data_IF_938424789785
#
_entry.id   IF_938424789785
#
_cell.length_a   1.000
_cell.length_b   1.000
_cell.length_c   1.000
_cell.angle_alpha   90.00
_cell.angle_beta   90.00
_cell.angle_gamma   90.00
#
_symmetry.space_group_name_H-M   'P 1'
#
loop_
_entity.id
_entity.type
_entity.pdbx_description
1 polymer ?
#
# COMPACT_ATOMS: atom_id res chain seq x y z
N UNK A 1 0.76 -59.71 -2.65
CA UNK A 1 2.34 -59.92 -3.16
C UNK A 1 3.13 -58.57 -3.38
N UNK A 2 3.87 -58.83 -2.23
CA UNK A 2 5.32 -58.67 -2.53
C UNK A 2 6.07 -57.79 -3.37
N UNK A 3 7.13 -56.87 -3.25
CA UNK A 3 7.93 -56.35 -1.84
C UNK A 3 8.58 -54.97 -2.43
N UNK A 4 8.77 -54.13 -0.69
CA UNK A 4 10.04 -53.98 -0.48
C UNK A 4 11.13 -53.70 -0.57
N UNK A 5 11.47 -52.50 -0.21
CA UNK A 5 13.09 -51.83 0.01
C UNK A 5 13.78 -52.16 -0.98
N UNK A 6 14.91 -50.91 -1.31
CA UNK A 6 16.02 -50.85 -0.98
C UNK A 6 16.39 -49.28 -0.67
N UNK A 7 16.49 -49.07 0.30
CA UNK A 7 17.69 -47.93 0.94
C UNK A 7 18.62 -48.30 0.50
N UNK A 8 19.86 -47.40 -0.02
CA UNK A 8 20.81 -47.54 0.59
C UNK A 8 21.30 -45.68 0.41
N UNK A 9 22.17 -45.08 1.39
CA UNK A 9 22.91 -43.98 1.96
C UNK A 9 24.25 -44.31 1.33
N UNK A 10 24.88 -43.42 1.00
CA UNK A 10 26.62 -43.13 0.75
C UNK A 10 26.67 -41.77 0.93
N UNK A 11 27.14 -41.37 1.86
CA UNK A 11 28.56 -40.59 2.38
C UNK A 11 29.46 -39.85 1.63
N UNK A 12 29.60 -39.41 2.77
CA UNK A 12 30.58 -37.64 2.43
C UNK A 12 31.87 -38.48 1.82
N UNK A 13 32.70 -37.71 1.16
CA UNK A 13 34.01 -37.30 1.29
C UNK A 13 34.18 -36.01 1.03
N UNK A 14 35.30 -35.77 2.43
CA UNK A 14 36.29 -34.94 2.45
C UNK A 14 37.60 -35.13 1.73
N UNK A 15 37.88 -33.78 0.88
CA UNK A 15 39.38 -33.91 0.37
C UNK A 15 40.12 -32.49 0.79
N UNK A 16 41.40 -32.87 2.44
CA UNK A 16 42.01 -32.28 2.80
C UNK A 16 42.79 -32.39 2.07
N UNK A 17 44.03 -31.60 1.04
CA UNK A 17 44.83 -31.43 0.60
C UNK A 17 46.04 -30.69 1.41
N UNK A 18 46.79 -30.89 2.22
CA UNK A 18 48.05 -30.45 3.25
C UNK A 18 49.11 -30.75 2.13
N UNK A 19 49.45 -29.90 1.51
CA UNK A 19 51.05 -29.55 1.28
C UNK A 19 52.18 -29.05 1.90
N UNK A 20 52.76 -29.81 2.72
CA UNK A 20 54.28 -29.32 2.85
C UNK A 20 55.38 -29.84 2.19
N UNK A 21 56.27 -28.43 2.54
CA UNK A 21 57.22 -28.62 2.17
C UNK A 21 58.18 -28.28 3.19
N UNK A 22 59.50 -29.37 3.42
CA UNK A 22 60.65 -29.40 4.28
C UNK A 22 61.53 -29.00 3.42
N UNK A 23 62.67 -28.02 3.81
CA UNK A 23 63.73 -27.75 3.05
C UNK A 23 65.10 -27.42 4.36
N UNK A 24 65.55 -28.13 4.25
CA UNK A 24 66.72 -28.30 5.51
C UNK A 24 67.78 -27.15 5.22
N UNK A 25 68.62 -26.46 6.40
CA UNK A 25 70.27 -26.43 6.27
C UNK A 25 70.20 -24.94 6.18
N UNK A 26 71.17 -24.05 6.82
CA UNK A 26 72.15 -24.42 8.09
C UNK A 26 72.58 -23.24 8.37
N UNK A 27 73.60 -23.65 9.57
CA UNK A 27 74.21 -22.58 11.08
C UNK A 27 74.48 -21.31 10.43
N UNK A 28 74.39 -20.15 11.42
CA UNK A 28 75.40 -19.44 11.66
C UNK A 28 76.95 -18.90 11.60
N UNK A 29 77.35 -17.92 11.51
CA UNK A 29 77.19 -17.18 12.68
C UNK A 29 77.24 -14.89 13.15
N UNK A 30 77.14 -14.98 14.20
CA UNK A 30 77.03 -13.58 14.53
C UNK A 30 77.90 -12.74 14.14
N UNK A 31 76.85 -11.26 13.90
CA UNK A 31 77.81 -9.88 13.87
C UNK A 31 77.00 -8.77 14.40
N UNK A 32 77.53 -8.05 15.43
CA UNK A 32 76.39 -7.56 16.69
C UNK A 32 76.66 -5.54 15.52
N UNK A 33 75.32 -5.45 16.07
CA UNK A 33 75.36 -3.93 16.40
C UNK A 33 74.68 -2.96 14.80
N UNK A 34 73.42 -2.52 14.94
CA UNK A 34 73.03 -0.92 15.40
C UNK A 34 71.86 -0.29 15.55
N UNK A 35 71.48 0.09 16.76
CA UNK A 35 69.92 0.56 16.90
C UNK A 35 69.90 2.01 15.71
N UNK A 36 68.70 1.61 15.10
CA UNK A 36 68.18 2.37 14.36
C UNK A 36 66.64 2.48 14.77
N UNK A 37 66.45 3.92 14.66
CA UNK A 37 65.52 4.48 15.50
C UNK A 37 64.25 4.32 14.69
N UNK A 38 63.53 3.84 14.66
CA UNK A 38 62.24 3.36 14.25
C UNK A 38 61.42 4.93 14.35
N UNK A 39 61.10 5.67 12.98
CA UNK A 39 60.39 6.58 13.16
C UNK A 39 59.27 6.20 13.49
N UNK A 40 57.99 7.03 14.29
CA UNK A 40 56.93 6.51 14.10
C UNK A 40 56.18 6.26 13.30
N UNK A 41 55.21 5.68 12.96
CA UNK A 41 54.32 5.33 12.22
C UNK A 41 53.32 6.58 12.24
N UNK A 42 53.17 7.06 10.83
CA UNK A 42 52.33 8.12 11.15
C UNK A 42 50.84 7.92 11.10
N UNK A 43 50.67 8.64 12.06
CA UNK A 43 49.49 8.63 12.92
C UNK A 43 48.33 8.51 12.04
N UNK A 44 46.80 7.53 11.90
CA UNK A 44 46.11 7.59 11.14
C UNK A 44 45.09 9.15 11.64
N UNK A 45 45.05 9.83 10.58
CA UNK A 45 44.50 11.37 10.54
C UNK A 45 43.21 11.09 10.88
N UNK A 46 42.82 11.75 12.08
CA UNK A 46 41.06 12.03 12.25
C UNK A 46 40.30 12.48 10.72
N UNK A 47 39.37 11.06 11.02
CA UNK A 47 38.63 11.47 9.64
C UNK A 47 37.89 12.66 9.91
N UNK A 48 38.85 13.81 9.64
CA UNK A 48 37.58 14.97 9.57
C UNK A 48 36.01 14.69 8.71
N UNK A 49 35.23 14.30 9.62
CA UNK A 49 33.72 14.44 9.70
C UNK A 49 33.51 15.90 8.98
N UNK A 50 32.93 15.77 7.84
CA UNK A 50 32.47 17.52 6.71
C UNK A 50 31.06 17.81 7.87
N UNK A 51 31.69 19.28 7.96
CA UNK A 51 30.64 20.48 8.78
C UNK A 51 29.63 20.45 8.02
N UNK A 52 28.16 20.14 9.17
CA UNK A 52 27.27 19.22 8.70
C UNK A 52 26.34 20.91 7.98
N UNK A 53 25.82 21.20 6.62
CA UNK A 53 24.95 22.41 6.41
C UNK A 53 24.07 22.49 6.26
N UNK A 54 23.19 23.61 6.72
CA UNK A 54 21.66 23.44 7.32
C UNK A 54 21.35 23.94 5.46
N UNK A 55 21.62 23.28 4.27
CA UNK A 55 21.01 23.63 3.25
C UNK A 55 19.25 24.50 3.16
N UNK A 56 18.21 23.44 4.05
CA UNK A 56 16.91 23.99 3.99
C UNK A 56 16.89 25.67 4.84
N UNK A 57 17.87 25.76 5.76
CA UNK A 57 17.31 27.01 6.76
C UNK A 57 18.22 27.90 6.00
N UNK A 58 19.10 27.80 5.01
CA UNK A 58 20.39 28.94 4.74
C UNK A 58 19.43 29.27 3.50
N UNK A 59 17.99 29.30 2.48
CA UNK A 59 17.30 30.04 2.04
C UNK A 59 16.30 31.30 2.70
N UNK A 60 16.30 31.93 2.08
CA UNK A 60 15.28 32.92 2.29
C UNK A 60 14.34 32.92 1.62
N UNK A 61 12.93 32.75 1.60
CA UNK A 61 11.63 32.56 0.91
C UNK A 61 11.53 33.97 0.84
N UNK A 62 11.69 34.71 -0.67
CA UNK A 62 11.49 36.02 -1.15
C UNK A 62 9.78 36.20 -1.74
N UNK A 63 9.40 36.96 -0.80
CA UNK A 63 8.19 37.03 -1.22
C UNK A 63 7.93 38.35 -2.10
N UNK A 64 8.99 38.67 -2.93
CA UNK A 64 8.78 39.92 -4.21
C UNK A 64 9.22 39.04 -5.58
N UNK A 65 9.39 37.56 -5.41
CA UNK A 65 9.89 37.24 -6.56
C UNK A 65 9.22 37.07 -7.72
N UNK A 66 8.03 37.18 -8.07
CA UNK A 66 7.41 37.46 -8.87
C UNK A 66 7.02 35.45 -9.23
N UNK A 67 6.86 34.43 -8.56
CA UNK A 67 6.43 33.74 -8.56
C UNK A 67 4.82 33.44 -8.15
N UNK A 68 4.33 33.02 -8.29
CA UNK A 68 2.50 32.09 -7.81
C UNK A 68 3.18 31.72 -6.38
N UNK A 69 2.69 32.69 -5.29
CA UNK A 69 2.88 31.75 -3.80
C UNK A 69 1.26 31.93 -3.17
N UNK A 70 1.25 31.28 -2.09
CA UNK A 70 -0.10 31.01 -1.21
C UNK A 70 0.23 30.41 -0.03
N UNK A 71 -0.22 31.19 1.14
CA UNK A 71 -0.54 30.64 2.26
C UNK A 71 -1.38 29.66 2.61
N UNK A 72 -1.34 28.34 2.49
CA UNK A 72 -1.90 27.34 2.72
C UNK A 72 -2.27 26.57 4.15
N UNK A 73 -3.26 25.71 4.10
CA UNK A 73 -3.70 24.94 5.17
C UNK A 73 -3.42 23.28 4.67
N UNK A 74 -2.75 22.60 5.21
CA UNK A 74 -2.80 20.94 4.78
C UNK A 74 -4.60 20.26 4.96
N UNK A 75 -4.53 19.93 3.75
CA UNK A 75 -5.61 18.91 3.68
C UNK A 75 -5.40 17.51 3.80
N UNK A 76 -4.88 16.69 3.22
CA UNK A 76 -4.22 15.27 3.28
C UNK A 76 -2.96 15.28 2.80
N UNK A 77 -2.33 13.97 4.08
CA UNK A 77 -0.89 13.91 3.32
C UNK A 77 -1.14 12.68 2.38
N UNK A 78 -0.41 12.19 1.47
CA UNK A 78 -0.59 11.28 0.33
C UNK A 78 1.00 10.22 0.82
N UNK A 79 1.97 10.95 0.42
CA UNK A 79 3.39 10.38 0.88
C UNK A 79 4.48 12.00 1.05
N UNK A 80 5.62 11.17 0.92
CA UNK A 80 6.93 12.30 1.27
C UNK A 80 6.82 13.40 0.43
N UNK A 81 6.47 13.36 -0.71
CA UNK A 81 6.83 14.56 -1.65
C UNK A 81 5.39 15.11 -2.45
N UNK A 82 4.35 14.56 -2.40
CA UNK A 82 2.49 14.48 -2.09
C UNK A 82 2.13 14.74 -1.40
N UNK A 83 1.09 15.98 -1.43
CA UNK A 83 0.04 16.88 0.11
C UNK A 83 -0.83 17.20 -0.71
N UNK A 84 -2.07 17.21 -0.27
CA UNK A 84 -3.02 18.13 -0.85
C UNK A 84 -3.41 19.33 -0.07
N UNK A 85 -3.12 20.23 -0.57
CA UNK A 85 -3.50 21.49 0.60
C UNK A 85 -5.22 22.61 0.02
N UNK A 86 -5.53 22.89 0.94
CA UNK A 86 -6.68 24.04 0.87
C UNK A 86 -6.31 25.25 0.53
N UNK A 87 -7.05 25.58 -0.47
CA UNK A 87 -6.62 26.98 -1.28
C UNK A 87 -8.08 27.68 -2.14
N UNK A 88 -8.35 28.56 -2.04
CA UNK A 88 -9.25 29.64 -2.50
C UNK A 88 -10.02 28.98 -3.40
N UNK A 89 -11.01 29.02 -4.28
CA UNK A 89 -12.01 28.51 -5.26
C UNK A 89 -11.35 29.55 -6.30
N UNK A 90 -11.00 30.74 -6.05
CA UNK A 90 -10.15 31.50 -7.35
C UNK A 90 -8.78 31.17 -7.61
N UNK A 91 -8.40 30.15 -6.85
CA UNK A 91 -6.95 29.33 -7.18
C UNK A 91 -7.18 28.21 -8.14
N UNK A 92 -8.03 27.45 -7.72
CA UNK A 92 -8.30 26.18 -7.63
C UNK A 92 -9.82 26.06 -7.73
N UNK A 93 -11.08 25.77 -8.47
CA UNK A 93 -12.30 25.69 -8.37
C UNK A 93 -13.25 24.70 -7.69
N UNK A 94 -11.94 23.50 -7.45
CA UNK A 94 -12.25 22.61 -6.31
C UNK A 94 -11.83 22.87 -5.28
N UNK A 95 -11.29 24.10 -4.77
CA UNK A 95 -10.47 24.12 -3.25
C UNK A 95 -9.26 23.65 -3.15
N UNK A 96 -8.61 22.95 -3.79
CA UNK A 96 -7.52 22.23 -3.41
C UNK A 96 -6.92 22.43 -4.76
N UNK A 97 -5.66 22.06 -3.92
CA UNK A 97 -4.81 22.10 -4.89
C UNK A 97 -3.76 20.76 -4.06
N UNK A 98 -3.11 19.83 -5.29
CA UNK A 98 -2.84 18.48 -5.17
C UNK A 98 -1.16 19.15 -5.45
N UNK A 99 -0.52 19.06 -4.09
CA UNK A 99 0.96 19.50 -4.68
C UNK A 99 1.78 18.25 -4.69
N UNK A 100 2.28 18.19 -5.80
CA UNK A 100 3.61 17.48 -6.25
C UNK A 100 5.06 18.61 -5.85
N UNK A 101 6.02 17.86 -4.93
CA UNK A 101 7.32 18.74 -5.16
C UNK A 101 8.38 19.15 -5.36
N UNK A 102 8.62 20.07 -6.07
CA UNK A 102 9.71 20.31 -6.78
C UNK A 102 11.01 19.39 -6.71
N UNK A 103 11.91 18.89 -7.80
CA UNK A 103 13.07 18.85 -7.21
C UNK A 103 13.14 17.35 -6.66
N UNK A 104 12.19 16.77 -6.16
CA UNK A 104 12.61 15.65 -5.51
C UNK A 104 11.45 14.54 -6.22
N UNK A 105 12.00 13.11 -5.69
CA UNK A 105 11.50 11.76 -5.80
C UNK A 105 11.22 11.19 -4.25
N UNK A 106 10.61 11.23 -3.60
CA UNK A 106 10.78 10.65 -2.36
C UNK A 106 9.65 8.67 -2.85
N UNK A 107 11.00 7.66 -2.41
CA UNK A 107 10.12 6.60 -2.61
C UNK A 107 8.70 6.53 -1.85
N UNK A 108 7.80 5.30 -2.60
CA UNK A 108 6.36 5.43 -2.44
C UNK A 108 6.12 5.27 -1.10
N UNK A 109 5.03 5.38 -0.28
CA UNK A 109 4.19 5.09 1.09
C UNK A 109 2.71 4.84 0.85
N UNK A 110 2.54 4.77 -0.62
CA UNK A 110 1.25 4.39 -0.34
C UNK A 110 1.18 3.37 -1.60
N UNK A 111 0.09 2.58 -2.04
CA UNK A 111 0.13 1.78 -2.71
C UNK A 111 1.22 0.62 -3.07
N UNK A 112 2.15 0.60 -3.61
CA UNK A 112 3.48 -0.10 -4.02
C UNK A 112 4.34 0.51 -3.22
N UNK A 113 4.51 0.08 -1.67
CA UNK A 113 5.16 1.03 -0.82
C UNK A 113 6.60 0.29 -1.36
N UNK A 114 7.81 1.62 -1.02
CA UNK A 114 9.27 1.30 -1.20
C UNK A 114 9.73 1.69 0.06
N UNK A 115 10.90 1.02 0.17
CA UNK A 115 12.15 1.10 1.37
C UNK A 115 12.43 3.02 1.29
N UNK A 116 12.39 2.83 2.69
CA UNK A 116 12.30 4.70 2.68
C UNK A 116 10.93 5.63 2.72
N UNK A 117 10.18 4.62 2.25
CA UNK A 117 8.70 6.03 1.95
C UNK A 117 7.93 6.09 2.57
N UNK A 118 8.17 5.16 3.81
CA UNK A 118 7.19 5.07 5.33
C UNK A 118 7.87 6.55 6.09
N UNK A 119 8.98 6.30 6.23
CA UNK A 119 9.98 7.66 6.75
C UNK A 119 10.40 8.85 6.03
N UNK A 120 10.15 8.64 4.76
CA UNK A 120 9.93 10.03 4.29
C UNK A 120 9.02 11.10 4.11
N UNK A 121 7.50 10.01 4.28
CA UNK A 121 6.28 10.28 4.38
C UNK A 121 5.68 11.09 5.73
N UNK A 122 6.52 9.96 7.20
CA UNK A 122 6.38 10.36 8.64
C UNK A 122 6.68 11.88 8.39
N UNK A 123 8.19 12.01 8.06
CA UNK A 123 9.07 13.44 7.83
C UNK A 123 8.16 14.46 7.69
N UNK A 124 7.63 14.48 6.12
CA UNK A 124 7.08 15.59 5.81
C UNK A 124 5.50 15.58 6.61
N UNK A 125 4.77 14.58 7.48
CA UNK A 125 3.61 15.05 8.40
C UNK A 125 4.24 15.92 9.10
N UNK A 126 5.40 15.26 9.95
CA UNK A 126 5.61 16.01 11.40
C UNK A 126 6.37 17.33 11.11
N UNK A 127 6.78 17.66 10.12
CA UNK A 127 7.15 19.39 9.41
C UNK A 127 5.90 20.21 9.52
N UNK A 128 4.96 19.20 8.64
CA UNK A 128 3.71 20.02 8.13
C UNK A 128 2.67 20.22 9.04
N UNK A 129 2.09 18.96 10.21
CA UNK A 129 1.41 18.82 10.77
C UNK A 129 1.73 20.32 11.97
N UNK A 130 3.04 20.46 12.06
CA UNK A 130 3.77 21.49 13.73
C UNK A 130 3.73 22.95 13.22
N UNK A 131 3.67 23.01 11.69
CA UNK A 131 4.08 23.98 11.22
C UNK A 131 3.30 25.04 11.66
N UNK A 132 3.86 26.50 11.66
CA UNK A 132 2.79 27.62 12.23
C UNK A 132 2.58 28.43 10.86
N UNK A 133 2.88 28.18 9.90
CA UNK A 133 2.29 28.74 8.28
C UNK A 133 3.19 27.82 7.58
N UNK A 134 2.44 27.93 6.28
CA UNK A 134 2.75 26.78 5.03
C UNK A 134 2.39 27.82 4.30
N UNK A 135 3.36 27.63 3.23
CA UNK A 135 3.51 28.50 1.54
C UNK A 135 4.07 28.06 0.69
N UNK A 136 3.26 27.46 -0.02
CA UNK A 136 3.44 27.16 -1.34
C UNK A 136 4.16 27.94 -2.00
N UNK A 137 5.08 27.79 -3.24
CA UNK A 137 5.26 28.52 -4.07
C UNK A 137 5.76 27.78 -5.83
N UNK A 138 5.44 28.03 -6.32
CA UNK A 138 5.57 27.96 -7.68
C UNK A 138 7.01 28.28 -8.45
N UNK A 139 7.33 27.69 -9.65
CA UNK A 139 8.55 27.81 -10.22
C UNK A 139 8.48 29.48 -11.32
N UNK A 140 7.43 29.95 -11.38
CA UNK A 140 6.53 30.72 -12.59
C UNK A 140 5.62 31.75 -11.37
N UNK A 141 5.24 32.69 -12.55
CA UNK A 141 3.49 33.36 -12.01
C UNK A 141 2.91 32.66 -12.00
N UNK A 142 2.20 31.83 -12.43
CA UNK A 142 1.54 30.72 -12.57
C UNK A 142 1.74 29.48 -11.84
N UNK A 143 0.73 28.62 -11.28
CA UNK A 143 0.81 27.29 -10.93
C UNK A 143 0.55 26.43 -11.98
N UNK A 144 1.67 25.12 -12.14
CA UNK A 144 2.14 24.42 -13.16
C UNK A 144 1.95 23.24 -12.81
N UNK A 145 1.05 22.37 -13.74
CA UNK A 145 0.94 21.29 -13.54
C UNK A 145 2.16 19.95 -14.00
N UNK A 146 2.15 18.98 -13.28
CA UNK A 146 3.07 18.45 -13.34
C UNK A 146 2.31 17.15 -14.78
N UNK A 147 3.19 16.21 -15.11
CA UNK A 147 3.38 15.72 -16.66
C UNK A 147 1.47 14.72 -16.83
N UNK A 148 1.36 14.58 -15.26
CA UNK A 148 0.18 13.48 -14.93
C UNK A 148 -1.53 14.84 -15.38
N UNK A 149 -1.20 15.99 -15.43
CA UNK A 149 -2.13 16.99 -15.58
C UNK A 149 -2.82 17.17 -14.31
N UNK A 150 -2.57 15.93 -13.19
CA UNK A 150 -3.57 16.18 -11.88
C UNK A 150 -3.41 16.59 -10.53
N UNK A 151 -2.13 17.04 -10.49
CA UNK A 151 -1.33 17.78 -9.39
C UNK A 151 -0.15 18.80 -10.06
N UNK A 152 -0.15 19.96 -8.83
CA UNK A 152 1.09 21.15 -9.58
C UNK A 152 2.77 20.74 -8.38
N UNK A 153 3.43 21.35 -9.45
CA UNK A 153 4.95 21.31 -9.01
C UNK A 153 4.96 22.68 -8.33
N UNK A 154 5.30 22.35 -6.75
CA UNK A 154 5.19 22.99 -5.85
C UNK A 154 6.71 23.46 -4.96
N UNK A 155 6.93 24.44 -4.58
CA UNK A 155 7.79 24.02 -3.43
C UNK A 155 7.18 24.67 -1.94
N UNK A 156 7.13 24.11 -1.30
CA UNK A 156 6.81 23.99 0.07
C UNK A 156 7.70 24.42 1.29
N UNK A 157 7.24 25.55 1.76
CA UNK A 157 7.97 26.62 3.03
C UNK A 157 7.33 26.39 3.80
N UNK A 158 7.50 25.93 5.35
CA UNK A 158 6.55 26.47 6.33
C UNK A 158 8.35 26.42 7.32
N UNK A 159 7.19 27.05 8.60
CA UNK A 159 7.77 27.68 9.54
C UNK A 159 7.40 27.06 10.98
N UNK A 160 8.53 26.46 11.38
CA UNK A 160 8.86 25.64 12.58
C UNK A 160 8.25 26.49 13.69
N UNK A 161 7.52 25.76 14.68
CA UNK A 161 7.27 26.21 15.93
C UNK A 161 8.63 27.19 16.74
N UNK A 162 8.14 28.23 17.37
CA UNK A 162 9.64 29.38 17.64
C UNK A 162 10.32 29.56 16.92
N UNK A 163 10.61 29.40 15.42
CA UNK A 163 10.98 30.18 14.32
C UNK A 163 10.28 31.09 13.73
N UNK A 164 10.95 32.50 13.92
CA UNK A 164 10.17 33.47 12.68
C UNK A 164 10.84 33.63 11.48
N UNK A 165 11.53 31.95 10.98
CA UNK A 165 12.12 32.10 9.68
C UNK A 165 11.11 30.86 8.77
N UNK A 166 11.09 31.34 7.48
CA UNK A 166 10.68 29.54 6.99
C UNK A 166 12.08 28.92 6.62
N UNK A 167 11.37 27.28 6.13
CA UNK A 167 12.57 26.13 5.82
C UNK A 167 12.14 26.10 4.45
N UNK A 168 12.62 25.38 3.18
CA UNK A 168 12.41 24.79 2.18
C UNK A 168 12.52 23.67 2.66
N UNK A 169 10.80 22.83 2.48
CA UNK A 169 10.69 21.37 2.92
C UNK A 169 11.51 20.36 1.56
N UNK A 170 11.48 20.80 0.46
CA UNK A 170 11.60 20.18 -0.56
C UNK A 170 13.07 19.76 -0.61
N UNK A 171 14.25 20.80 -0.46
CA UNK A 171 15.63 20.90 0.36
C UNK A 171 15.33 19.98 1.67
N UNK A 172 15.24 20.08 2.40
CA UNK A 172 15.18 19.74 3.72
C UNK A 172 14.72 18.09 3.53
N UNK A 173 14.12 17.30 2.43
CA UNK A 173 13.88 15.75 2.17
C UNK A 173 14.98 15.70 1.70
N UNK A 174 15.85 16.73 0.88
CA UNK A 174 16.85 16.04 -0.03
C UNK A 174 18.01 16.38 1.06
N UNK A 175 18.53 16.83 1.76
CA UNK A 175 19.43 17.04 2.82
C UNK A 175 19.39 15.88 4.30
N UNK A 176 18.21 15.02 4.18
CA UNK A 176 17.98 14.06 5.03
C UNK A 176 18.11 12.72 4.29
N UNK A 177 18.68 12.84 3.14
CA UNK A 177 18.51 11.54 2.40
C UNK A 177 17.21 10.86 2.39
N UNK A 178 16.16 11.48 2.31
CA UNK A 178 14.63 11.04 2.47
C UNK A 178 14.09 10.83 0.52
N UNK A 179 15.29 11.15 -0.09
CA UNK A 179 14.36 11.26 -1.29
C UNK A 179 15.58 11.62 -2.58
N UNK A 180 15.58 10.67 -3.98
CA UNK A 180 16.03 11.13 -4.86
C UNK A 180 16.18 12.31 -5.66
N UNK A 181 17.10 12.47 -6.67
CA UNK A 181 16.89 13.85 -7.35
C UNK A 181 15.80 13.86 -8.25
N UNK A 182 15.15 14.35 -9.07
CA UNK A 182 14.06 14.71 -10.00
C UNK A 182 14.30 15.95 -10.50
N UNK A 183 14.65 16.41 -11.84
CA UNK A 183 15.26 17.70 -12.24
C UNK A 183 15.98 18.39 -11.59
N UNK A 184 16.92 18.42 -9.97
CA UNK A 184 17.12 18.66 -9.01
C UNK A 184 17.80 20.06 -9.06
N UNK A 185 18.77 20.19 -10.62
CA UNK A 185 19.72 21.19 -10.92
C UNK A 185 18.82 22.26 -12.26
N UNK A 186 18.34 21.92 -12.55
CA UNK A 186 17.02 22.32 -13.49
C UNK A 186 15.86 23.64 -12.90
N UNK A 187 16.18 24.21 -12.05
CA UNK A 187 15.16 24.84 -11.16
C UNK A 187 15.95 25.74 -10.35
N UNK A 188 14.82 26.92 -9.92
CA UNK A 188 15.65 28.53 -9.30
C UNK A 188 16.45 27.69 -8.10
N UNK A 189 16.27 26.71 -7.31
CA UNK A 189 16.97 26.29 -6.24
C UNK A 189 18.13 25.41 -6.38
N UNK A 190 18.43 25.17 -7.67
CA UNK A 190 19.19 23.73 -8.46
C UNK A 190 20.63 23.46 -7.44
N UNK A 191 21.15 24.78 -7.66
CA UNK A 191 22.83 24.49 -6.82
C UNK A 191 22.13 23.99 -5.07
N UNK A 192 21.29 24.42 -4.73
CA UNK A 192 21.43 24.38 -3.08
C UNK A 192 20.66 23.19 -2.69
N UNK A 193 19.88 22.53 -3.81
CA UNK A 193 19.52 21.14 -4.22
C UNK A 193 20.48 20.29 -4.43
N UNK A 194 20.88 20.66 -5.24
CA UNK A 194 22.27 19.54 -5.53
C UNK A 194 23.40 19.44 -4.24
N UNK A 195 23.65 20.33 -3.93
CA UNK A 195 24.27 20.61 -2.46
C UNK A 195 23.96 19.83 -1.86
N UNK A 196 22.88 19.92 -1.02
CA UNK A 196 21.80 19.19 -0.06
C UNK A 196 22.05 17.59 -0.15
N UNK A 197 21.88 17.44 -1.46
CA UNK A 197 21.48 15.96 -1.85
C UNK A 197 23.21 15.47 -1.91
N UNK A 198 24.34 16.16 -2.35
CA UNK A 198 25.33 15.42 -2.57
C UNK A 198 26.17 15.35 -1.00
N UNK A 199 25.36 16.15 0.12
CA UNK A 199 25.59 16.03 1.39
C UNK A 199 25.34 14.93 1.99
N UNK A 200 23.89 14.68 2.11
CA UNK A 200 23.45 13.03 1.71
C UNK A 200 23.97 12.25 1.68
N UNK A 201 24.73 12.21 0.37
CA UNK A 201 25.37 10.92 -0.32
C UNK A 201 26.39 10.67 0.53
N UNK A 202 26.97 12.01 0.59
CA UNK A 202 29.00 11.62 1.69
C UNK A 202 28.56 11.33 2.73
N UNK A 203 27.34 11.37 3.45
CA UNK A 203 26.86 11.45 5.05
C UNK A 203 26.08 9.52 4.67
N UNK A 204 26.15 9.27 3.85
CA UNK A 204 25.25 8.10 3.53
C UNK A 204 24.50 8.19 4.35
N UNK A 205 23.23 8.79 4.12
CA UNK A 205 22.16 8.84 4.72
C UNK A 205 20.80 7.97 4.24
N UNK A 206 19.96 7.72 4.66
CA UNK A 206 18.49 7.04 4.20
C UNK A 206 18.66 6.40 2.88
N UNK A 207 17.93 6.71 1.74
CA UNK A 207 17.98 6.75 0.60
C UNK A 207 19.78 6.16 -0.29
N UNK A 208 20.53 6.81 0.34
CA UNK A 208 21.77 6.59 -0.16
C UNK A 208 22.74 6.27 0.91
N UNK A 209 22.17 5.47 1.98
CA UNK A 209 23.36 4.60 2.86
C UNK A 209 23.67 3.69 2.49
N UNK A 210 22.90 2.94 1.18
CA UNK A 210 22.87 1.60 0.90
C UNK A 210 23.21 0.52 1.85
N UNK A 211 22.52 0.72 2.92
CA UNK A 211 21.51 -0.07 3.63
C UNK A 211 20.57 -0.02 3.62
N UNK A 212 19.87 -1.35 4.28
CA UNK A 212 18.38 -1.69 3.94
C UNK A 212 17.95 -0.69 5.31
N UNK A 213 16.54 0.04 4.84
CA UNK A 213 15.46 0.47 5.92
C UNK A 213 15.32 -0.43 7.28
N UNK A 214 15.94 0.03 8.76
CA UNK A 214 15.61 -0.95 9.45
C UNK A 214 14.15 -0.87 10.23
N UNK A 215 13.31 0.14 9.48
CA UNK A 215 11.86 0.01 9.82
C UNK A 215 11.17 -0.44 8.73
N UNK A 216 11.72 -0.80 7.55
CA UNK A 216 11.19 -1.27 6.92
C UNK A 216 11.24 -3.06 6.22
N UNK A 217 10.29 -4.06 6.86
CA UNK A 217 10.48 -5.46 6.86
C UNK A 217 10.46 -5.91 5.62
N UNK A 218 11.66 -6.08 5.29
CA UNK A 218 12.21 -6.39 4.26
C UNK A 218 11.66 -8.26 4.42
N UNK A 219 10.59 -8.77 3.31
CA UNK A 219 10.66 -10.39 3.08
C UNK A 219 9.76 -10.78 4.03
N UNK A 220 9.32 -10.24 5.34
CA UNK A 220 8.37 -11.03 5.85
C UNK A 220 7.10 -10.01 6.43
N UNK A 221 6.20 -10.25 6.03
CA UNK A 221 4.97 -9.76 5.90
C UNK A 221 4.60 -10.64 7.19
N UNK A 222 3.46 -9.94 7.89
CA UNK A 222 3.30 -10.62 8.79
C UNK A 222 1.83 -11.37 9.11
N UNK A 223 2.47 -12.74 9.01
CA UNK A 223 1.21 -13.95 8.53
C UNK A 223 0.03 -14.10 9.44
N UNK A 224 -1.12 -13.96 8.76
CA UNK A 224 -2.44 -13.82 9.23
C UNK A 224 -3.58 -14.46 8.83
N UNK A 225 -4.54 -14.70 9.61
CA UNK A 225 -6.10 -15.44 9.27
C UNK A 225 -6.39 -14.58 8.74
N UNK A 226 -7.56 -14.35 7.91
CA UNK A 226 -8.29 -13.58 7.67
C UNK A 226 -9.19 -13.25 8.61
N UNK A 227 -9.42 -13.91 9.87
CA UNK A 227 -9.93 -14.04 10.94
C UNK A 227 -9.40 -12.62 11.29
N UNK A 228 -7.50 -13.12 11.82
CA UNK A 228 -7.04 -12.36 13.20
C UNK A 228 -7.18 -10.76 12.04
N UNK A 229 -7.00 -10.69 10.77
CA UNK A 229 -6.81 -9.72 9.85
C UNK A 229 -8.30 -8.55 10.04
N UNK A 230 -9.41 -9.21 10.35
CA UNK A 230 -10.85 -8.51 10.00
C UNK A 230 -10.88 -7.91 11.47
N UNK A 231 -10.31 -8.84 12.64
CA UNK A 231 -10.68 -8.54 13.97
C UNK A 231 -10.40 -7.37 14.55
N UNK A 232 -9.07 -7.16 14.01
CA UNK A 232 -8.33 -5.87 14.36
C UNK A 232 -7.53 -4.98 13.59
N UNK A 233 -8.45 -5.09 12.29
CA UNK A 233 -7.83 -4.49 10.98
C UNK A 233 -7.52 -2.82 11.02
N UNK A 234 -7.64 -2.69 12.00
CA UNK A 234 -7.24 -0.88 12.35
C UNK A 234 -5.40 -1.14 12.91
N UNK A 235 -5.32 -2.03 13.52
CA UNK A 235 -3.83 -2.47 14.15
C UNK A 235 -3.00 -2.61 12.51
N UNK A 236 -3.66 -3.18 11.92
CA UNK A 236 -2.79 -3.43 10.51
C UNK A 236 -2.37 -2.10 9.26
N UNK A 237 -3.30 -1.39 9.84
CA UNK A 237 -3.17 0.00 8.65
C UNK A 237 -1.74 0.70 8.32
N UNK A 238 -1.24 -0.08 7.24
CA UNK A 238 0.04 0.41 6.66
C UNK A 238 1.06 -1.01 6.67
N UNK A 239 0.62 -1.75 7.33
CA UNK A 239 1.43 -3.27 7.30
C UNK A 239 1.32 -3.80 6.49
N UNK A 240 2.60 -4.71 6.05
CA UNK A 240 2.47 -5.84 5.18
C UNK A 240 2.21 -6.53 5.53
N UNK A 241 0.99 -7.77 5.38
CA UNK A 241 0.54 -8.65 5.66
C UNK A 241 0.13 -9.64 4.55
N UNK A 242 0.44 -10.75 4.91
CA UNK A 242 -0.03 -12.07 4.16
C UNK A 242 -1.31 -13.22 4.99
N UNK A 243 -2.07 -13.56 3.80
CA UNK A 243 -3.00 -14.26 4.43
C UNK A 243 -3.41 -15.38 3.15
N UNK A 244 -4.24 -16.67 3.44
CA UNK A 244 -4.14 -17.23 2.29
C UNK A 244 -6.16 -17.40 2.09
N UNK A 245 -6.79 -17.92 1.28
CA UNK A 245 -7.98 -17.89 0.94
C UNK A 245 -8.22 -18.43 -0.22
N UNK A 246 -9.20 -18.25 -0.95
CA UNK A 246 -9.97 -18.54 -2.16
C UNK A 246 -10.71 -17.60 -2.53
N UNK A 247 -9.74 -17.23 -3.87
CA UNK A 247 -10.53 -15.52 -4.32
C UNK A 247 -11.75 -16.45 -4.80
N UNK A 248 -12.80 -15.36 -4.93
CA UNK A 248 -14.21 -15.10 -5.01
C UNK A 248 -14.82 -14.57 -6.06
N UNK A 249 -14.31 -13.54 -6.52
CA UNK A 249 -14.33 -12.54 -7.48
C UNK A 249 -13.15 -11.69 -8.06
N UNK A 250 -13.44 -11.61 -9.32
CA UNK A 250 -12.55 -10.60 -9.94
C UNK A 250 -12.85 -9.53 -10.41
N UNK A 251 -12.88 -8.36 -10.02
CA UNK A 251 -14.00 -7.00 -10.50
C UNK A 251 -12.64 -6.07 -11.48
N UNK A 252 -11.84 -6.76 -12.38
CA UNK A 252 -10.84 -5.92 -13.27
C UNK A 252 -9.36 -5.43 -12.60
N UNK A 253 -9.81 -5.13 -11.47
CA UNK A 253 -8.51 -4.26 -10.72
C UNK A 253 -8.89 -4.66 -9.52
N UNK A 254 -9.68 -5.63 -9.11
CA UNK A 254 -9.80 -5.88 -7.29
C UNK A 254 -10.04 -7.26 -7.59
N UNK A 255 -9.37 -7.87 -6.54
CA UNK A 255 -10.22 -9.33 -5.97
C UNK A 255 -10.81 -9.29 -4.63
N UNK A 256 -11.63 -10.06 -4.52
CA UNK A 256 -12.52 -10.45 -3.00
C UNK A 256 -11.77 -12.22 -2.78
N UNK A 257 -10.99 -12.25 -2.02
CA UNK A 257 -10.85 -13.52 -1.23
C UNK A 257 -11.18 -13.72 0.50
N UNK A 258 -11.65 -14.72 0.31
CA UNK A 258 -12.26 -15.18 1.53
C UNK A 258 -11.83 -16.67 1.99
N UNK A 259 -11.77 -17.01 3.11
CA UNK A 259 -11.17 -18.05 3.91
C UNK A 259 -12.21 -18.62 5.22
N UNK A 260 -12.57 -20.08 5.67
CA UNK A 260 -13.32 -20.51 6.61
C UNK A 260 -12.48 -20.43 7.76
N UNK A 261 -13.35 -19.91 9.02
CA UNK A 261 -12.67 -20.27 10.17
C UNK A 261 -13.43 -20.61 10.64
N UNK A 262 -13.42 -22.24 11.24
CA UNK A 262 -14.02 -23.64 11.89
C UNK A 262 -14.26 -22.99 13.99
N UNK A 263 -13.40 -22.25 14.21
CA UNK A 263 -13.54 -21.33 15.12
C UNK A 263 -15.20 -20.54 16.03
N UNK A 264 -15.29 -19.74 14.42
CA UNK A 264 -16.64 -19.31 14.86
C UNK A 264 -17.49 -19.48 13.62
N UNK A 265 -17.32 -20.67 12.99
CA UNK A 265 -18.25 -21.36 12.08
C UNK A 265 -18.24 -20.20 10.86
N UNK A 266 -17.54 -19.29 10.40
CA UNK A 266 -18.02 -18.61 9.09
C UNK A 266 -16.77 -17.91 8.50
N UNK A 267 -16.93 -17.51 7.02
CA UNK A 267 -16.35 -16.69 6.30
C UNK A 267 -15.95 -15.70 6.35
N UNK A 268 -14.33 -15.78 6.12
CA UNK A 268 -13.88 -13.90 6.50
C UNK A 268 -13.32 -13.29 5.45
N UNK A 269 -13.93 -12.29 4.37
CA UNK A 269 -13.41 -11.45 3.40
C UNK A 269 -12.17 -10.60 3.42
N UNK A 270 -11.51 -10.49 2.41
CA UNK A 270 -11.22 -9.39 2.26
C UNK A 270 -11.01 -9.07 0.74
N UNK A 271 -11.03 -7.27 0.31
CA UNK A 271 -11.36 -6.96 -0.95
C UNK A 271 -9.54 -7.31 -1.38
N UNK A 272 -8.41 -7.07 -2.29
CA UNK A 272 -7.77 -6.90 -2.67
C UNK A 272 -7.31 -6.22 -4.06
N UNK A 273 -7.03 -5.04 -3.96
CA UNK A 273 -6.85 -4.21 -5.24
C UNK A 273 -4.89 -4.17 -5.69
N UNK A 274 -5.20 -5.12 -6.83
CA UNK A 274 -4.05 -5.07 -7.19
C UNK A 274 -3.56 -4.36 -8.37
N UNK A 275 -4.71 -2.93 -8.99
CA UNK A 275 -4.09 -2.28 -9.96
C UNK A 275 -4.36 -2.71 -11.15
N UNK A 276 -2.88 -1.99 -11.80
CA UNK A 276 -2.79 -2.28 -13.49
C UNK A 276 -1.41 -2.56 -13.68
N UNK A 277 -0.38 -2.88 -12.78
CA UNK A 277 0.80 -3.09 -12.88
C UNK A 277 1.46 -4.20 -12.63
N UNK A 278 0.66 -5.53 -12.39
CA UNK A 278 0.90 -6.92 -11.88
C UNK A 278 1.15 -7.44 -13.39
N UNK A 279 2.51 -8.03 -13.40
CA UNK A 279 2.67 -8.92 -14.66
C UNK A 279 1.79 -10.05 -15.20
N UNK A 280 1.58 -10.61 -16.41
CA UNK A 280 0.54 -11.74 -16.74
C UNK A 280 0.85 -13.25 -15.90
N UNK A 281 1.84 -13.65 -15.58
CA UNK A 281 1.76 -14.62 -14.40
C UNK A 281 1.43 -14.61 -13.25
N UNK A 282 1.42 -13.04 -12.39
CA UNK A 282 0.78 -12.39 -10.82
C UNK A 282 -0.75 -12.53 -11.27
N UNK A 283 -1.26 -12.22 -12.66
CA UNK A 283 -2.45 -11.81 -12.86
C UNK A 283 -3.38 -13.46 -12.50
N UNK A 284 -2.50 -14.51 -13.40
CA UNK A 284 -2.75 -15.79 -14.13
C UNK A 284 -3.73 -16.38 -12.38
N UNK A 285 -2.80 -16.03 -11.12
CA UNK A 285 -3.31 -16.39 -9.79
C UNK A 285 -4.22 -16.04 -9.26
N UNK A 286 -4.60 -14.57 -9.74
CA UNK A 286 -5.95 -13.76 -9.30
C UNK A 286 -7.32 -14.50 -10.02
N UNK A 287 -7.23 -15.79 -10.34
CA UNK A 287 -8.43 -16.03 -10.87
C UNK A 287 -9.38 -16.70 -10.15
N UNK A 288 -10.40 -16.78 -10.36
CA UNK A 288 -11.72 -17.23 -9.02
C UNK A 288 -11.82 -18.43 -9.41
N UNK A 289 -11.60 -19.42 -7.98
CA UNK A 289 -11.48 -20.39 -8.07
C UNK A 289 -10.27 -21.11 -7.03
N UNK A 290 -9.06 -20.14 -7.27
CA UNK A 290 -8.07 -20.39 -6.89
C UNK A 290 -7.91 -20.01 -5.54
N UNK A 291 -6.87 -20.82 -4.64
CA UNK A 291 -6.75 -20.61 -3.32
C UNK A 291 -5.25 -20.02 -3.35
N UNK A 292 -4.96 -19.02 -3.00
CA UNK A 292 -3.49 -18.09 -2.66
C UNK A 292 -3.20 -17.72 -1.12
N UNK A 293 -2.13 -17.83 -1.29
CA UNK A 293 -1.74 -16.72 -0.59
C UNK A 293 -1.30 -14.81 -0.97
N UNK A 294 -1.90 -14.05 -0.42
CA UNK A 294 -1.93 -13.00 -0.88
C UNK A 294 -0.95 -12.14 0.06
N UNK A 295 0.14 -11.42 -0.81
CA UNK A 295 0.89 -10.74 0.32
C UNK A 295 0.90 -9.13 -0.58
N UNK A 296 0.36 -8.64 0.50
CA UNK A 296 0.29 -7.11 0.70
C UNK A 296 0.29 -6.02 1.69
N UNK A 297 -0.10 -4.18 1.21
CA UNK A 297 -0.14 -3.26 2.55
C UNK A 297 -1.57 -3.30 2.77
N UNK A 298 -2.26 -3.31 3.72
CA UNK A 298 -3.19 -2.78 4.63
C UNK A 298 -3.73 -1.20 4.33
N UNK A 299 -4.40 -1.28 3.77
CA UNK A 299 -4.74 0.26 4.02
C UNK A 299 -6.27 0.53 4.06
N UNK A 300 -6.83 1.99 4.65
CA UNK A 300 -8.21 2.36 4.36
C UNK A 300 -7.91 2.87 3.04
N UNK A 301 -9.55 2.83 2.62
CA UNK A 301 -9.47 3.29 1.39
C UNK A 301 -10.96 4.72 1.48
N UNK A 302 -10.49 5.79 1.84
CA UNK A 302 -11.09 6.79 2.40
C UNK A 302 -12.67 6.58 1.18
N UNK A 303 -12.41 6.62 -0.07
CA UNK A 303 -13.36 6.85 -1.17
C UNK A 303 -14.51 6.16 -0.67
N UNK A 304 -14.33 4.62 -0.31
CA UNK A 304 -14.91 3.77 -0.09
C UNK A 304 -15.76 3.64 1.47
N UNK A 305 -14.93 4.11 1.97
CA UNK A 305 -15.34 3.59 3.79
C UNK A 305 -14.59 2.18 3.86
N UNK A 306 -13.84 1.74 3.42
CA UNK A 306 -13.71 0.46 3.57
C UNK A 306 -12.02 0.25 3.45
N UNK A 307 -11.67 -0.63 4.02
CA UNK A 307 -10.35 -1.35 4.15
C UNK A 307 -9.67 -2.27 3.01
N UNK A 308 -8.92 -2.58 2.30
CA UNK A 308 -8.23 -3.15 1.56
C UNK A 308 -6.89 -3.99 1.45
N UNK A 309 -6.46 -4.89 1.16
CA UNK A 309 -4.90 -4.83 0.63
C UNK A 309 -4.44 -4.42 -0.74
N UNK A 310 -3.54 -3.90 -0.57
CA UNK A 310 -2.90 -3.35 -2.07
C UNK A 310 -1.23 -3.44 -2.17
N UNK A 311 -0.58 -3.24 -3.28
CA UNK A 311 0.39 -3.45 -3.37
C UNK A 311 0.75 -4.45 -3.55
N UNK A 312 0.70 -5.53 -4.35
CA UNK A 312 0.80 -7.03 -4.51
C UNK A 312 2.13 -6.48 -5.77
N UNK A 313 2.91 -7.59 -5.46
CA UNK A 313 4.31 -8.23 -6.39
C UNK A 313 4.03 -9.10 -7.11
N UNK A 314 4.58 -9.26 -7.89
CA UNK A 314 4.95 -10.67 -8.37
C UNK A 314 6.05 -10.53 -9.43
N UNK A 315 7.62 -11.21 -8.71
CA UNK A 315 8.87 -11.52 -9.57
C UNK A 315 9.27 -12.40 -10.67
N UNK A 316 8.81 -12.08 -11.59
CA UNK A 316 9.06 -13.43 -12.79
C UNK A 316 10.06 -14.31 -12.51
N UNK A 317 11.11 -13.49 -12.07
CA UNK A 317 12.31 -14.39 -12.24
C UNK A 317 12.97 -14.81 -10.89
N UNK A 318 11.92 -14.74 -10.06
CA UNK A 318 11.84 -15.16 -8.19
C UNK A 318 10.56 -15.64 -8.04
N UNK A 319 10.29 -16.61 -9.10
CA UNK A 319 8.71 -16.66 -8.21
C UNK A 319 8.50 -17.42 -7.00
N UNK A 320 8.88 -17.97 -6.25
CA UNK A 320 9.20 -18.36 -5.15
C UNK A 320 10.02 -17.16 -3.81
N UNK A 321 10.11 -15.88 -4.42
CA UNK A 321 9.88 -15.10 -3.26
C UNK A 321 8.94 -14.99 -2.32
N UNK A 322 8.98 -14.89 -1.25
CA UNK A 322 7.86 -14.69 0.18
C UNK A 322 7.22 -14.20 -0.07
N UNK A 323 7.42 -12.62 -0.52
CA UNK A 323 7.02 -11.25 -1.37
C UNK A 323 6.19 -11.12 -2.07
N UNK A 324 6.35 -12.62 -3.18
CA UNK A 324 5.02 -12.56 -3.82
C UNK A 324 3.85 -13.62 -4.00
N UNK A 325 2.91 -12.88 -4.34
CA UNK A 325 1.53 -13.63 -4.19
C UNK A 325 1.79 -14.77 -4.45
N UNK A 326 1.37 -15.95 -4.61
CA UNK A 326 1.64 -17.48 -4.78
C UNK A 326 -0.01 -18.31 -4.70
N UNK A 327 -0.14 -19.24 -5.76
CA UNK A 327 -1.26 -20.26 -6.02
C UNK A 327 -1.19 -21.00 -5.16
N UNK A 328 -1.89 -21.82 -4.63
CA UNK A 328 -1.62 -22.70 -3.52
C UNK A 328 -2.76 -24.05 -4.43
N UNK A 329 -3.70 -23.81 -5.20
CA UNK A 329 -4.25 -24.34 -5.12
C UNK A 329 -5.31 -24.16 -6.35
N UNK A 330 -6.25 -25.10 -7.26
CA UNK A 330 -7.13 -24.66 -7.90
C UNK A 330 -8.38 -25.19 -8.07
N UNK A 331 -9.83 -24.46 -8.94
CA UNK A 331 -10.93 -25.23 -8.54
C UNK A 331 -11.83 -25.68 -7.58
N UNK A 332 -11.43 -24.32 -6.40
CA UNK A 332 -12.22 -24.12 -5.52
C UNK A 332 -13.41 -23.42 -5.71
N UNK A 333 -14.68 -23.85 -5.49
CA UNK A 333 -15.68 -23.32 -5.06
C UNK A 333 -15.90 -22.07 -4.35
N UNK A 334 -16.30 -20.60 -4.62
CA UNK A 334 -16.63 -19.81 -3.90
C UNK A 334 -17.90 -20.18 -2.99
N UNK A 335 -17.70 -20.11 -1.75
CA UNK A 335 -18.53 -20.84 -0.48
C UNK A 335 -20.15 -20.19 -0.50
N UNK A 336 -20.49 -19.02 -1.29
CA UNK A 336 -21.75 -18.41 -1.31
C UNK A 336 -22.70 -18.76 -0.24
N UNK A 337 -22.13 -18.77 0.91
CA UNK A 337 -22.68 -19.01 2.40
C UNK A 337 -24.14 -18.72 2.20
N UNK A 338 -24.87 -19.01 2.27
CA UNK A 338 -26.62 -18.91 2.29
C UNK A 338 -26.62 -18.33 4.56
N UNK A 339 -27.09 -16.97 4.24
CA UNK A 339 -27.06 -16.27 4.99
C UNK A 339 -28.60 -15.41 4.96
N UNK A 340 -29.29 -15.67 6.25
CA UNK A 340 -30.48 -15.25 6.90
C UNK A 340 -30.39 -14.00 6.60
N UNK A 341 -31.62 -12.95 6.34
CA UNK A 341 -31.60 -11.66 6.49
C UNK A 341 -31.46 -11.16 8.11
N UNK A 342 -32.01 -11.48 9.11
CA UNK A 342 -31.63 -11.74 10.29
C UNK A 342 -29.97 -11.78 10.78
N UNK A 343 -29.21 -12.41 10.26
CA UNK A 343 -28.33 -12.73 10.62
C UNK A 343 -27.41 -11.85 9.90
N UNK A 344 -27.78 -10.97 8.75
CA UNK A 344 -27.07 -10.48 8.06
C UNK A 344 -27.17 -8.67 8.73
N UNK A 345 -28.40 -8.53 8.97
CA UNK A 345 -28.87 -7.39 9.42
C UNK A 345 -28.64 -6.95 11.19
N UNK A 346 -28.45 -8.09 11.69
CA UNK A 346 -28.53 -7.91 13.43
C UNK A 346 -27.87 -8.97 13.67
N UNK A 347 -27.08 -10.05 13.37
CA UNK A 347 -26.48 -11.16 13.57
C UNK A 347 -25.06 -10.66 14.28
N UNK A 348 -24.60 -11.43 15.48
CA UNK A 348 -23.02 -10.75 16.29
C UNK A 348 -22.51 -12.41 16.59
N UNK A 349 -21.30 -12.10 16.57
CA UNK A 349 -20.71 -13.34 16.28
C UNK A 349 -19.53 -12.69 17.86
N UNK A 350 -19.38 -13.36 18.67
CA UNK A 350 -17.86 -13.45 19.65
C UNK A 350 -16.87 -13.71 18.59
N UNK A 351 -15.71 -13.10 18.47
CA UNK A 351 -14.34 -13.51 18.17
C UNK A 351 -13.39 -13.09 19.34
N UNK A 352 -12.17 -14.26 19.08
CA UNK A 352 -10.86 -14.09 19.87
C UNK A 352 -10.09 -12.65 19.62
N UNK A 353 -9.85 -11.53 20.11
CA UNK A 353 -8.54 -10.38 19.72
C UNK A 353 -8.07 -10.57 21.05
N UNK A 354 -6.39 -10.50 20.29
CA UNK A 354 -5.60 -10.83 21.76
C UNK A 354 -5.77 -11.83 22.52
N UNK A 355 -6.65 -13.00 22.78
CA UNK A 355 -6.75 -13.58 23.74
C UNK A 355 -8.67 -13.17 24.51
N UNK A 356 -8.92 -11.97 24.01
CA UNK A 356 -10.19 -11.22 24.67
C UNK A 356 -11.13 -11.55 23.73
N UNK A 357 -12.21 -12.09 24.47
CA UNK A 357 -13.62 -12.13 23.92
C UNK A 357 -14.16 -10.63 23.19
N UNK A 358 -14.62 -10.44 22.21
CA UNK A 358 -15.19 -9.15 21.60
C UNK A 358 -16.05 -9.74 20.55
N UNK A 359 -17.59 -8.90 21.04
CA UNK A 359 -18.54 -8.93 19.98
C UNK A 359 -18.61 -8.24 18.62
N UNK A 360 -18.85 -8.37 17.74
CA UNK A 360 -18.91 -8.57 16.26
C UNK A 360 -20.07 -7.76 15.69
N UNK A 361 -20.75 -7.37 14.98
CA UNK A 361 -21.53 -7.41 14.14
C UNK A 361 -21.25 -8.63 12.84
N UNK A 362 -22.08 -9.75 12.41
CA UNK A 362 -22.18 -10.51 11.48
C UNK A 362 -21.29 -9.95 10.14
N UNK A 363 -21.86 -8.67 9.74
CA UNK A 363 -21.77 -8.18 8.23
C UNK A 363 -20.29 -7.53 8.40
N UNK A 364 -19.85 -7.06 9.41
CA UNK A 364 -19.13 -6.75 9.62
C UNK A 364 -17.51 -7.47 9.52
N UNK A 365 -17.70 -8.80 10.18
CA UNK A 365 -16.62 -9.80 9.74
C UNK A 365 -16.59 -10.46 8.64
N UNK A 366 -17.99 -10.64 8.01
CA UNK A 366 -18.05 -11.78 6.54
C UNK A 366 -17.85 -10.77 5.72
N UNK A 367 -17.30 -8.77 5.43
CA UNK A 367 -16.92 -8.59 4.62
C UNK A 367 -16.03 -8.65 3.56
N UNK A 368 -16.23 -8.53 2.38
CA UNK A 368 -15.81 -9.04 0.92
C UNK A 368 -15.86 -10.87 1.09
N UNK A 369 -16.35 -11.33 2.01
CA UNK A 369 -16.69 -12.46 1.13
C UNK A 369 -18.01 -12.96 0.69
N UNK A 370 -18.31 -14.32 0.32
CA UNK A 370 -19.54 -14.69 -0.89
C UNK A 370 -20.57 -14.83 0.36
N UNK A 371 -21.80 -14.44 -0.03
CA UNK A 371 -22.87 -15.22 0.57
C UNK A 371 -23.97 -15.18 -0.53
N UNK A 372 -25.22 -16.26 -0.29
CA UNK A 372 -26.44 -16.18 -0.66
C UNK A 372 -27.37 -15.81 0.14
N UNK A 373 -28.36 -15.01 -0.86
CA UNK A 373 -29.79 -14.57 0.32
C UNK A 373 -30.86 -15.06 -0.43
N UNK A 374 -32.05 -15.66 -0.39
CA UNK A 374 -33.09 -15.92 -0.94
C UNK A 374 -34.28 -14.97 -0.29
N UNK A 375 -35.43 -15.08 -1.54
CA UNK A 375 -36.55 -14.72 -1.23
C UNK A 375 -36.51 -13.47 -1.24
N UNK A 376 -35.56 -12.80 -1.24
CA UNK A 376 -35.74 -11.19 -1.02
C UNK A 376 -36.79 -10.00 -2.28
N UNK A 377 -37.64 -9.90 -1.68
CA UNK A 377 -38.85 -8.97 -2.18
C UNK A 377 -38.27 -7.73 -2.84
N UNK A 378 -38.42 -7.57 -4.24
CA UNK A 378 -37.77 -6.47 -4.59
C UNK A 378 -38.61 -5.19 -4.09
N UNK A 379 -38.60 -4.07 -3.71
CA UNK A 379 -40.11 -3.19 -3.06
C UNK A 379 -39.68 -1.81 -3.54
N UNK A 380 -38.33 -1.36 -3.88
CA UNK A 380 -37.51 0.47 -4.79
C UNK A 380 -36.22 -0.22 -5.42
N UNK A 381 -35.80 0.64 -6.28
CA UNK A 381 -34.52 0.53 -6.76
C UNK A 381 -34.25 2.19 -6.89
N UNK A 382 -32.44 2.08 -7.12
CA UNK A 382 -31.91 3.55 -7.43
C UNK A 382 -30.97 2.90 -8.64
N UNK A 383 -31.24 3.62 -9.51
CA UNK A 383 -30.33 3.34 -10.80
C UNK A 383 -29.38 4.30 -10.84
N UNK A 384 -27.75 4.69 -10.86
CA UNK A 384 -26.59 5.63 -10.42
C UNK A 384 -26.89 6.18 -12.37
N UNK A 385 -26.90 7.66 -12.77
CA UNK A 385 -27.24 8.54 -13.89
C UNK A 385 -26.14 9.23 -13.87
N UNK A 386 -25.41 9.69 -12.88
CA UNK A 386 -24.17 10.32 -12.90
C UNK A 386 -23.39 10.12 -14.68
N UNK A 387 -23.57 11.25 -15.68
CA UNK A 387 -22.73 11.16 -16.89
C UNK A 387 -21.19 10.58 -16.97
N UNK A 388 -20.37 10.77 -15.78
CA UNK A 388 -18.99 10.92 -15.94
C UNK A 388 -18.90 9.77 -14.89
N UNK A 389 -19.74 8.96 -14.14
CA UNK A 389 -19.52 7.98 -13.33
C UNK A 389 -18.71 6.53 -14.21
N UNK A 390 -18.02 5.75 -13.84
CA UNK A 390 -17.82 4.48 -14.45
C UNK A 390 -19.11 3.82 -13.92
N UNK A 391 -19.64 3.69 -12.56
CA UNK A 391 -20.96 2.88 -12.54
C UNK A 391 -22.21 3.90 -12.78
N UNK A 392 -22.49 4.81 -13.84
CA UNK A 392 -23.32 4.66 -15.12
C UNK A 392 -24.58 3.81 -15.42
N UNK A 393 -25.24 3.61 -15.00
CA UNK A 393 -25.99 2.24 -15.48
C UNK A 393 -25.92 0.97 -13.95
N UNK A 394 -25.45 1.00 -13.60
CA UNK A 394 -25.62 0.45 -12.45
C UNK A 394 -26.32 0.22 -11.19
N UNK A 395 -27.29 -0.57 -10.57
CA UNK A 395 -28.39 0.03 -9.35
C UNK A 395 -28.50 -0.64 -7.92
N UNK A 396 -29.12 -0.09 -7.61
CA UNK A 396 -29.73 -0.77 -5.88
C UNK A 396 -30.62 -1.41 -6.06
N UNK A 397 -31.34 -2.73 -5.48
CA UNK A 397 -32.49 -2.86 -5.43
C UNK A 397 -32.63 -2.99 -3.68
N UNK A 398 -33.43 -2.39 -2.89
CA UNK A 398 -33.90 -2.45 -2.43
C UNK A 398 -35.02 -3.36 -2.01
N UNK A 399 -34.87 -4.32 -1.18
CA UNK A 399 -35.55 -6.02 -0.34
C UNK A 399 -36.13 -5.48 0.77
N UNK A 400 -36.82 -6.29 0.95
CA UNK A 400 -37.63 -6.92 2.14
C UNK A 400 -37.76 -8.27 2.06
N UNK A 401 -37.20 -8.90 3.73
CA UNK A 401 -37.21 -9.89 3.55
C UNK A 401 -37.64 -10.42 5.17
N UNK A 402 -38.35 -11.08 5.71
CA UNK A 402 -38.66 -11.50 6.66
C UNK A 402 -38.75 -9.88 8.07
N UNK A 403 -39.30 -9.11 7.50
CA UNK A 403 -39.25 -7.99 8.19
C UNK A 403 -37.99 -7.10 8.58
N UNK A 404 -36.75 -7.58 7.63
CA UNK A 404 -35.33 -6.37 7.62
C UNK A 404 -35.16 -6.15 6.05
N UNK A 405 -34.79 -4.72 6.09
CA UNK A 405 -34.95 -3.86 4.64
C UNK A 405 -33.02 -4.33 4.32
N UNK A 406 -32.84 -5.02 3.24
CA UNK A 406 -32.04 -5.51 2.20
C UNK A 406 -31.31 -4.81 1.51
N UNK A 407 -30.04 -4.19 0.92
CA UNK A 407 -29.47 -3.52 -0.20
C UNK A 407 -28.79 -4.51 -1.18
N UNK A 408 -28.89 -4.37 -2.80
CA UNK A 408 -28.37 -5.20 -3.33
C UNK A 408 -27.69 -4.72 -4.39
N UNK A 409 -26.51 -3.75 -4.22
CA UNK A 409 -26.01 -3.20 -5.06
C UNK A 409 -25.29 -4.03 -6.63
N UNK A 410 -25.61 -3.54 -7.74
CA UNK A 410 -24.66 -3.98 -8.88
C UNK A 410 -23.75 -2.87 -9.40
N UNK A 411 -22.61 -4.06 -10.12
CA UNK A 411 -21.90 -3.30 -11.15
C UNK A 411 -22.69 -2.84 -12.07
N UNK A 412 -22.59 -2.22 -13.40
CA UNK A 412 -23.34 -2.43 -14.28
C UNK A 412 -23.42 -3.57 -15.14
N UNK A 413 -24.06 -4.23 -15.45
CA UNK A 413 -24.96 -5.94 -16.23
C UNK A 413 -25.18 -5.44 -16.98
N UNK A 414 -25.03 -6.53 -17.74
CA UNK A 414 -25.30 -6.88 -19.33
C UNK A 414 -25.90 -8.42 -18.97
N UNK A 415 -26.85 -8.60 -19.90
CA UNK A 415 -27.70 -9.93 -19.91
C UNK A 415 -26.66 -10.93 -21.54
N UNK A 416 -26.84 -12.26 -21.48
CA UNK A 416 -25.97 -13.05 -22.39
C UNK A 416 -26.49 -12.61 -24.00
N UNK A 417 -26.88 -11.73 -24.17
CA UNK A 417 -27.39 -10.81 -25.35
C UNK A 417 -26.07 -9.54 -25.39
N UNK A 418 -25.39 -9.14 -24.48
CA UNK A 418 -24.58 -7.86 -24.13
C UNK A 418 -25.39 -6.60 -24.30
N UNK A 419 -26.86 -6.60 -23.62
CA UNK A 419 -27.41 -5.43 -23.61
C UNK A 419 -27.48 -5.38 -22.25
N UNK A 420 -27.92 -3.67 -21.68
CA UNK A 420 -27.58 -3.06 -20.36
C UNK A 420 -29.00 -3.94 -19.33
N UNK A 421 -29.07 -4.36 -18.72
CA UNK A 421 -29.94 -4.63 -17.38
C UNK A 421 -30.37 -3.71 -16.61
N UNK A 422 -31.75 -3.63 -16.87
CA UNK A 422 -32.41 -2.52 -16.20
C UNK A 422 -32.65 -2.86 -14.51
N UNK A 423 -32.74 -2.33 -13.63
CA UNK A 423 -33.58 -2.67 -12.53
C UNK A 423 -34.97 -2.54 -12.49
N UNK A 424 -36.21 -2.52 -13.56
CA UNK A 424 -37.28 -2.52 -14.27
C UNK A 424 -37.42 -4.27 -14.03
N UNK A 425 -36.12 -5.26 -14.62
CA UNK A 425 -37.06 -6.71 -14.79
C UNK A 425 -37.49 -7.11 -13.58
N UNK A 426 -36.77 -6.47 -12.34
CA UNK A 426 -36.57 -6.91 -10.92
C UNK A 426 -37.72 -6.44 -10.09
N UNK A 427 -38.22 -5.23 -10.14
CA UNK A 427 -39.08 -4.71 -9.56
C UNK A 427 -40.21 -5.04 -9.51
N UNK A 428 -40.88 -5.17 -8.10
CA UNK A 428 -42.03 -6.32 -7.28
C UNK A 428 -42.06 -7.59 -7.63
N UNK A 429 -40.57 -8.12 -7.59
CA UNK A 429 -40.25 -9.66 -8.09
C UNK A 429 -39.74 -9.90 -6.56
N UNK A 430 -39.88 -10.95 -6.53
CA UNK A 430 -38.96 -12.05 -5.21
C UNK A 430 -37.41 -12.91 -6.05
N UNK A 431 -36.52 -12.26 -5.67
CA UNK A 431 -35.29 -12.82 -5.91
C UNK A 431 -34.37 -13.73 -4.93
N UNK A 432 -33.82 -14.36 -5.29
CA UNK A 432 -32.68 -14.77 -4.94
C UNK A 432 -31.53 -14.00 -5.51
N UNK A 433 -30.03 -13.79 -4.75
CA UNK A 433 -29.28 -13.28 -4.73
C UNK A 433 -27.85 -14.12 -4.18
N UNK A 434 -26.79 -14.52 -5.31
CA UNK A 434 -25.41 -14.43 -4.68
C UNK A 434 -24.40 -13.27 -4.69
N UNK A 435 -23.70 -12.82 -3.91
CA UNK A 435 -23.01 -11.68 -4.38
C UNK A 435 -21.68 -11.04 -2.91
N UNK A 436 -20.93 -10.62 -2.80
CA UNK A 436 -20.16 -10.31 -2.21
C UNK A 436 -20.72 -9.71 -0.97
N UNK A 437 -20.25 -9.50 0.37
CA UNK A 437 -20.78 -8.75 1.19
C UNK A 437 -19.92 -7.38 0.97
N UNK A 438 -20.63 -6.27 1.05
CA UNK A 438 -19.73 -4.67 1.22
C UNK A 438 -20.58 -3.83 1.35
N UNK A 439 -20.18 -2.35 1.92
CA UNK A 439 -20.29 -1.57 2.70
C UNK A 439 -19.94 -0.51 2.02
N UNK A 440 -21.30 0.39 2.18
CA UNK A 440 -21.74 1.73 1.57
C UNK A 440 -22.51 2.99 2.49
N UNK A 441 -21.85 3.87 2.25
CA UNK A 441 -22.03 5.25 2.86
C UNK A 441 -23.11 5.05 4.46
N UNK A 442 -22.43 4.01 5.52
CA UNK A 442 -23.11 3.52 6.77
C UNK A 442 -23.68 1.99 6.79
N UNK A 443 -24.17 1.76 5.68
CA UNK A 443 -24.99 0.52 5.57
C UNK A 443 -24.11 -0.58 4.77
N UNK A 444 -24.58 -1.79 5.17
CA UNK A 444 -23.89 -3.21 4.79
C UNK A 444 -25.06 -3.40 3.35
N UNK A 445 -23.84 -4.08 2.34
CA UNK A 445 -25.03 -4.07 1.25
C UNK A 445 -24.48 -5.61 0.99
N UNK A 446 -25.50 -5.90 -0.38
CA UNK A 446 -24.69 -7.25 -1.07
C UNK A 446 -24.73 -7.05 -2.56
N UNK A 447 -23.54 -6.67 -2.87
CA UNK A 447 -23.08 -6.25 -4.28
C UNK A 447 -22.73 -7.75 -5.41
N UNK A 448 -23.38 -7.53 -6.19
CA UNK A 448 -23.58 -8.41 -7.37
C UNK A 448 -22.91 -7.79 -8.83
N UNK A 449 -22.09 -8.62 -9.19
CA UNK A 449 -21.29 -8.13 -10.50
C UNK A 449 -21.85 -9.09 -11.76
N UNK A 450 -22.54 -10.25 -11.87
CA UNK A 450 -22.83 -10.73 -13.09
C UNK A 450 -24.79 -11.06 -12.92
N UNK A 451 -25.56 -10.52 -13.58
CA UNK A 451 -26.80 -11.05 -14.26
C UNK A 451 -27.37 -12.30 -13.45
N UNK A 452 -26.33 -13.72 -13.50
CA UNK A 452 -26.89 -14.92 -13.45
C UNK A 452 -27.18 -15.19 -12.07
N UNK A 453 -26.30 -13.49 -11.21
CA UNK A 453 -26.42 -13.97 -10.22
C UNK A 453 -27.55 -13.39 -8.67
N UNK A 454 -28.46 -12.70 -9.49
CA UNK A 454 -29.79 -12.60 -9.18
C UNK A 454 -30.52 -13.45 -10.21
N UNK A 455 -31.39 -14.19 -9.22
CA UNK A 455 -32.73 -15.44 -9.58
C UNK A 455 -33.72 -15.06 -9.59
N UNK A 456 -35.25 -15.02 -10.29
CA UNK A 456 -36.25 -14.23 -10.08
C UNK A 456 -36.81 -15.54 -9.77
N UNK A 457 -37.43 -15.78 -8.58
CA UNK A 457 -38.61 -16.66 -8.06
C UNK A 457 -39.20 -17.35 -8.38
N UNK A 458 -40.00 -17.93 -9.27
CA UNK A 458 -41.27 -18.26 -9.86
C UNK A 458 -42.24 -18.49 -9.21
#
# INVERSE_FOLDING_TARGET
MMNLKKLIACLLLICLVLGSFSGCGEKTPAASVDAEQTEPAPSVGEEVTPEEVDYAGSLTLDRTSGTAQLEVEVKQFIDGDTTHFYVPTSVMSSGVLKGRYLAINTPESTGKIEEWGKKASTFTKEKLSTATSIILESETAEWTADSTGGRYLVWVWYKPVGSDTYRNLNIEILQNGLAIANKSSENRYGETCMAALNQAKAQKLNVHSGQPDPDFYYGQAVELTLKELRTNIDTYNNVKVAFHGVITMNDSNTVYVEAYDPETDMYYGMSVYYGYGLPGPGLDILTIGNEVRIVGSVSYYEAGGTWQVSGLDYQIMRPTDPNNIQKLSEGNDPAYVLTEAHQFCNGKVEALVDEVPMEFDYAQLAMSSSIEMKNLKVVDAYTTKKEDSASKGAFTLYCEVDGYRVAVRTTVLYDENGELVKQGRYMGKTINVKGIVDYYNGDYQIKVFNEEDITIVK
#
